data_IF_892461874131
#
_entry.id   IF_892461874131
#
_cell.length_a   1.000
_cell.length_b   1.000
_cell.length_c   1.000
_cell.angle_alpha   90.00
_cell.angle_beta   90.00
_cell.angle_gamma   90.00
#
_symmetry.space_group_name_H-M   'P 1'
#
loop_
_entity.id
_entity.type
_entity.pdbx_description
1 polymer ?
#
# COMPACT_ATOMS: atom_id res chain seq x y z
N UNK A 1 -41.11 22.79 35.95
CA UNK A 1 -39.93 22.43 35.58
C UNK A 1 -39.12 21.31 34.79
N UNK A 2 -38.33 21.57 34.19
CA UNK A 2 -37.52 21.27 33.05
C UNK A 2 -37.63 20.16 31.91
N UNK A 3 -38.44 20.25 30.87
CA UNK A 3 -38.37 19.34 29.52
C UNK A 3 -36.38 19.13 29.65
N UNK A 4 -35.93 17.94 29.96
CA UNK A 4 -34.56 17.30 29.76
C UNK A 4 -34.61 16.92 28.07
N UNK A 5 -34.35 18.11 27.41
CA UNK A 5 -34.83 17.32 25.65
C UNK A 5 -32.80 16.69 25.43
N UNK A 6 -32.99 16.00 25.66
CA UNK A 6 -31.46 15.30 25.48
C UNK A 6 -31.56 15.49 24.02
N UNK A 7 -30.74 15.96 23.51
CA UNK A 7 -30.42 16.36 22.08
C UNK A 7 -29.28 15.26 21.43
N UNK A 8 -30.03 14.20 20.77
CA UNK A 8 -29.23 13.21 20.00
C UNK A 8 -28.83 13.54 18.77
N UNK A 9 -27.34 14.44 19.05
CA UNK A 9 -26.37 14.89 17.88
C UNK A 9 -26.70 13.47 16.68
N UNK A 10 -26.75 14.15 15.36
CA UNK A 10 -27.29 12.83 14.52
C UNK A 10 -25.85 12.04 14.10
N UNK A 11 -25.62 10.87 14.28
CA UNK A 11 -24.51 10.48 13.63
C UNK A 11 -24.10 11.13 12.28
N UNK A 12 -22.55 12.03 12.38
CA UNK A 12 -22.23 12.97 11.73
C UNK A 12 -21.77 11.87 9.97
N UNK A 13 -21.91 11.77 8.92
CA UNK A 13 -21.73 11.51 8.08
C UNK A 13 -20.21 11.44 7.92
N UNK A 14 -19.30 10.25 8.01
CA UNK A 14 -17.55 10.43 7.69
C UNK A 14 -16.90 11.12 6.30
N UNK A 15 -17.49 12.52 6.58
CA UNK A 15 -16.90 13.06 4.94
C UNK A 15 -15.36 12.48 4.71
N UNK A 16 -15.01 12.45 4.07
CA UNK A 16 -13.54 12.14 2.84
C UNK A 16 -13.35 13.25 2.09
N UNK A 17 -12.38 14.11 2.31
CA UNK A 17 -12.19 15.29 2.00
C UNK A 17 -10.75 15.72 1.77
N UNK A 18 -10.18 16.05 0.74
CA UNK A 18 -8.79 16.57 0.41
C UNK A 18 -9.00 18.03 -0.13
N UNK A 19 -7.83 18.44 1.00
CA UNK A 19 -7.33 19.94 0.35
C UNK A 19 -5.86 19.43 -0.46
N UNK A 20 -5.83 19.69 -1.54
CA UNK A 20 -4.53 20.33 -2.12
C UNK A 20 -3.96 21.75 -1.76
N UNK A 21 -2.87 21.51 -1.36
CA UNK A 21 -2.18 22.68 -1.37
C UNK A 21 -0.33 22.58 -1.67
N UNK A 22 -0.02 21.93 -2.58
CA UNK A 22 1.09 22.44 -3.46
C UNK A 22 1.28 21.35 -4.27
N UNK A 23 2.62 21.42 -5.15
CA UNK A 23 3.44 20.16 -6.37
C UNK A 23 3.93 19.54 -5.34
N UNK A 24 4.30 18.56 -6.01
CA UNK A 24 5.59 17.75 -5.41
C UNK A 24 6.98 17.96 -6.11
N UNK A 25 8.01 17.75 -5.76
CA UNK A 25 9.28 18.29 -6.48
C UNK A 25 9.73 18.05 -7.39
N UNK A 26 9.29 17.05 -8.00
CA UNK A 26 9.30 16.20 -8.97
C UNK A 26 8.47 17.22 -10.19
N UNK A 27 7.22 17.43 -9.74
CA UNK A 27 6.11 18.21 -10.68
C UNK A 27 5.15 17.34 -10.86
N UNK A 28 5.10 15.88 -10.79
CA UNK A 28 4.34 14.63 -10.70
C UNK A 28 2.82 14.50 -10.14
N UNK A 29 2.91 15.11 -8.70
CA UNK A 29 2.31 14.91 -7.86
C UNK A 29 1.57 15.99 -6.99
N UNK A 30 0.70 15.62 -6.38
CA UNK A 30 -0.32 16.44 -5.43
C UNK A 30 0.35 17.01 -3.83
N UNK A 31 0.54 17.76 -3.21
CA UNK A 31 0.56 17.45 -1.73
C UNK A 31 -1.19 17.71 -1.34
N UNK A 32 -1.24 16.79 -0.32
CA UNK A 32 -2.52 16.46 -0.06
C UNK A 32 -2.95 16.54 1.76
N UNK A 33 -4.10 17.08 2.23
CA UNK A 33 -4.14 16.71 3.34
C UNK A 33 -5.24 16.16 3.47
N UNK A 34 -5.76 14.81 3.94
CA UNK A 34 -6.91 14.16 4.24
C UNK A 34 -7.46 14.43 5.13
N UNK A 35 -8.61 14.49 5.07
CA UNK A 35 -9.73 14.40 6.55
C UNK A 35 -10.87 13.44 6.24
N UNK A 36 -10.64 12.14 7.19
CA UNK A 36 -11.39 10.62 7.04
C UNK A 36 -11.34 10.62 8.49
N UNK A 37 -12.40 9.38 8.72
CA UNK A 37 -12.54 8.71 10.54
C UNK A 37 -11.99 9.72 11.82
N UNK A 38 -12.56 10.99 11.59
CA UNK A 38 -12.01 12.60 12.40
C UNK A 38 -10.31 12.03 12.80
N UNK A 39 -9.71 11.81 11.81
CA UNK A 39 -8.42 12.18 11.62
C UNK A 39 -7.93 13.22 10.13
N UNK A 40 -6.80 13.95 10.45
CA UNK A 40 -6.22 14.24 9.42
C UNK A 40 -4.81 12.99 9.23
N UNK A 41 -5.02 13.34 7.81
CA UNK A 41 -3.56 12.55 7.37
C UNK A 41 -2.26 13.34 5.96
N UNK A 42 -1.65 13.68 6.11
CA UNK A 42 -0.88 14.26 5.62
C UNK A 42 0.40 13.27 4.32
N UNK A 43 0.11 13.82 3.35
CA UNK A 43 0.31 12.39 1.82
C UNK A 43 0.45 13.55 0.64
N UNK A 44 1.23 12.29 -0.10
CA UNK A 44 1.09 12.99 -1.66
C UNK A 44 -0.03 11.99 -2.65
N UNK A 45 -0.73 12.74 -3.97
CA UNK A 45 -1.72 12.14 -4.53
C UNK A 45 -0.45 12.03 -5.72
N UNK A 46 -0.62 10.84 -6.48
CA UNK A 46 -0.13 10.77 -7.76
C UNK A 46 -0.81 10.43 -8.80
N UNK A 47 -0.59 10.06 -9.91
CA UNK A 47 -1.85 9.83 -11.04
C UNK A 47 -1.06 8.17 -11.41
N UNK A 48 -2.22 7.26 -11.78
CA UNK A 48 -1.71 6.16 -11.75
C UNK A 48 -0.80 6.02 -13.39
N UNK A 49 -0.05 4.67 -13.26
CA UNK A 49 1.04 4.55 -14.24
C UNK A 49 0.61 3.12 -14.40
N UNK A 50 0.50 2.47 -16.01
CA UNK A 50 0.35 1.47 -16.17
C UNK A 50 1.92 0.93 -15.97
N UNK A 51 2.22 -0.19 -15.43
CA UNK A 51 3.32 -1.59 -15.33
C UNK A 51 4.28 -0.49 -14.01
N UNK A 52 3.52 0.34 -13.33
CA UNK A 52 4.30 0.66 -11.87
C UNK A 52 3.69 -0.13 -10.75
N UNK A 53 4.12 -0.37 -9.97
CA UNK A 53 3.41 -0.77 -8.73
C UNK A 53 2.60 0.45 -7.93
N UNK A 54 1.89 0.22 -7.28
CA UNK A 54 0.58 1.06 -6.58
C UNK A 54 0.87 0.89 -5.09
N UNK A 55 1.07 2.57 -4.67
CA UNK A 55 1.30 2.33 -2.84
C UNK A 55 0.00 3.47 -2.49
N UNK A 56 -0.01 2.99 -1.58
CA UNK A 56 -1.37 3.60 -0.66
C UNK A 56 -2.64 3.17 -1.35
N UNK A 57 -3.70 4.46 -0.92
CA UNK A 57 -5.09 3.89 -1.61
C UNK A 57 -5.19 4.34 -3.08
N UNK A 58 -5.71 3.68 -3.85
CA UNK A 58 -5.91 4.51 -4.87
C UNK A 58 -7.55 5.06 -4.33
N UNK A 59 -7.26 6.07 -5.71
CA UNK A 59 -8.65 7.06 -4.68
C UNK A 59 -9.17 7.62 -6.30
N UNK A 60 -10.32 8.47 -6.26
CA UNK A 60 -10.62 8.94 -7.14
C UNK A 60 -11.18 10.74 -6.80
N UNK A 61 -10.95 12.07 -6.70
CA UNK A 61 -11.15 13.18 -6.56
C UNK A 61 -12.31 13.65 -7.08
N UNK A 62 -12.75 14.46 -6.87
CA UNK A 62 -13.93 15.39 -7.32
C UNK A 62 -14.02 16.74 -6.51
N UNK A 63 -13.48 17.27 -7.45
CA UNK A 63 -12.96 18.85 -6.83
C UNK A 63 -14.89 19.40 -6.75
N UNK A 64 -15.20 20.00 -5.39
CA UNK A 64 -16.15 20.79 -5.15
C UNK A 64 -16.30 22.44 -5.83
N UNK A 65 -17.58 22.47 -6.04
CA UNK A 65 -18.05 23.92 -7.14
C UNK A 65 -17.52 24.90 -6.24
N UNK A 66 -16.82 25.89 -6.67
CA UNK A 66 -16.52 26.86 -6.03
C UNK A 66 -15.09 26.71 -5.32
N UNK A 67 -14.68 25.66 -4.88
CA UNK A 67 -13.83 25.13 -4.44
C UNK A 67 -12.54 24.12 -4.86
N UNK A 68 -11.85 24.46 -6.52
CA UNK A 68 -11.15 23.68 -6.64
C UNK A 68 -10.44 22.77 -6.16
N UNK A 69 -9.42 23.66 -5.23
CA UNK A 69 -8.63 22.55 -4.41
C UNK A 69 -9.04 21.64 -3.49
N UNK A 70 -10.05 21.85 -3.06
CA UNK A 70 -11.14 21.05 -2.10
C UNK A 70 -11.85 20.01 -2.91
N UNK A 71 -11.72 18.73 -2.72
CA UNK A 71 -11.67 17.37 -3.45
C UNK A 71 -12.68 16.41 -2.07
N UNK A 72 -13.53 15.85 -2.61
CA UNK A 72 -14.58 14.96 -2.21
C UNK A 72 -13.23 13.53 -2.87
N UNK A 73 -13.43 12.95 -1.97
CA UNK A 73 -12.87 11.39 -2.18
C UNK A 73 -13.09 10.17 -2.04
N UNK A 74 -13.31 9.18 -3.36
CA UNK A 74 -13.99 8.49 -3.33
C UNK A 74 -12.70 7.22 -3.53
N UNK A 75 -12.46 6.41 -2.86
CA UNK A 75 -11.73 5.20 -2.40
C UNK A 75 -12.09 4.31 -3.05
N UNK A 76 -11.68 3.87 -4.70
CA UNK A 76 -11.60 2.89 -5.74
C UNK A 76 -11.01 1.58 -4.99
N UNK A 77 -10.14 1.48 -4.33
CA UNK A 77 -9.03 0.56 -4.02
C UNK A 77 -8.34 0.73 -2.33
N UNK A 78 -8.85 0.21 -1.48
CA UNK A 78 -8.00 0.44 -0.14
C UNK A 78 -6.83 -0.14 -0.13
N UNK A 79 -5.79 0.40 0.38
CA UNK A 79 -4.55 0.21 0.27
C UNK A 79 -4.57 -1.26 0.99
N UNK A 80 -5.56 -2.10 2.39
CA UNK A 80 -5.21 -2.85 2.77
C UNK A 80 -5.71 -4.07 2.05
N UNK A 81 -6.93 -3.38 0.93
CA UNK A 81 -7.05 -4.63 -0.32
C UNK A 81 -5.87 -4.93 -0.33
N UNK A 82 -4.92 -3.96 -1.26
CA UNK A 82 -3.59 -4.36 -2.09
C UNK A 82 -2.69 -5.06 -1.05
N UNK A 83 -2.66 -5.06 0.14
CA UNK A 83 -1.95 -5.84 0.72
C UNK A 83 -2.44 -7.32 0.69
N UNK A 84 -2.10 -8.29 0.00
CA UNK A 84 -2.47 -9.77 0.14
C UNK A 84 -2.36 -10.14 1.65
N UNK A 85 -3.50 -10.75 2.02
CA UNK A 85 -3.12 -11.68 3.25
C UNK A 85 -2.50 -12.47 3.17
N UNK A 86 -1.64 -11.77 3.92
CA UNK A 86 -0.52 -12.48 4.49
C UNK A 86 -0.55 -13.92 4.74
N UNK A 87 -0.27 -14.98 4.14
CA UNK A 87 -0.69 -16.48 4.17
C UNK A 87 0.61 -17.10 4.79
N UNK A 88 0.81 -16.08 6.09
CA UNK A 88 2.04 -15.85 7.04
C UNK A 88 1.70 -15.52 8.20
N UNK A 89 0.69 -14.76 8.18
CA UNK A 89 0.51 -14.24 9.89
C UNK A 89 0.53 -15.05 10.62
N UNK A 90 0.79 -16.18 10.74
CA UNK A 90 1.07 -17.38 11.51
C UNK A 90 2.07 -16.28 12.85
N UNK A 91 1.46 -16.32 13.99
CA UNK A 91 2.49 -15.36 14.94
C UNK A 91 4.08 -15.57 14.77
N UNK A 92 4.65 -14.85 14.60
CA UNK A 92 5.66 -14.51 14.41
C UNK A 92 6.76 -14.85 15.63
N UNK A 93 6.55 -15.72 15.97
CA UNK A 93 7.62 -16.37 16.85
C UNK A 93 9.29 -15.93 16.16
N UNK A 94 9.73 -14.90 16.90
CA UNK A 94 11.16 -14.38 16.58
C UNK A 94 12.01 -15.72 16.44
N UNK A 95 12.40 -16.37 15.18
CA UNK A 95 13.13 -17.34 15.43
C UNK A 95 14.05 -16.61 15.13
N UNK A 96 14.99 -16.76 16.48
CA UNK A 96 16.45 -16.59 16.24
C UNK A 96 17.48 -17.46 15.13
N UNK A 97 17.69 -16.19 14.40
CA UNK A 97 18.50 -16.68 12.81
C UNK A 97 18.41 -15.80 11.93
N UNK A 98 19.19 -15.60 10.89
CA UNK A 98 19.61 -15.43 9.69
C UNK A 98 18.01 -15.85 9.28
N UNK A 99 17.66 -14.55 8.20
CA UNK A 99 16.47 -14.70 7.52
C UNK A 99 16.92 -15.91 6.27
N UNK A 100 15.98 -17.02 6.66
CA UNK A 100 16.35 -18.05 5.32
C UNK A 100 15.22 -18.12 4.25
N UNK A 101 16.03 -17.41 2.91
CA UNK A 101 15.67 -16.80 1.53
C UNK A 101 15.80 -18.25 0.74
N UNK A 102 16.03 -19.63 1.55
CA UNK A 102 15.83 -20.57 0.64
C UNK A 102 14.92 -21.23 0.95
N UNK A 103 13.88 -20.49 -0.64
CA UNK A 103 12.47 -21.67 -0.60
C UNK A 103 13.25 -23.19 -1.16
N UNK A 104 12.32 -24.41 -1.31
CA UNK A 104 12.72 -25.51 -1.92
C UNK A 104 13.01 -25.44 -3.69
N UNK A 105 12.09 -24.56 -3.80
CA UNK A 105 12.51 -23.95 -5.57
C UNK A 105 13.62 -23.43 -5.92
N UNK A 106 14.12 -22.42 -4.97
CA UNK A 106 15.37 -21.46 -5.18
C UNK A 106 16.61 -22.48 -5.08
N UNK A 107 16.55 -23.29 -4.13
CA UNK A 107 17.85 -24.94 -4.00
C UNK A 107 17.64 -25.71 -4.97
N UNK A 108 16.57 -26.38 -5.78
CA UNK A 108 16.53 -27.00 -6.58
C UNK A 108 16.82 -26.30 -8.00
N UNK A 109 16.41 -24.80 -7.87
CA UNK A 109 17.38 -24.45 -9.27
C UNK A 109 18.84 -24.13 -9.35
N UNK A 110 19.12 -23.54 -8.14
CA UNK A 110 20.49 -24.01 -7.74
C UNK A 110 21.36 -24.86 -8.03
N UNK A 111 20.54 -26.10 -7.41
CA UNK A 111 21.22 -27.71 -8.05
C UNK A 111 21.32 -27.57 -9.52
N UNK A 112 19.95 -27.55 -10.10
CA UNK A 112 20.23 -27.62 -11.69
C UNK A 112 21.49 -26.60 -12.21
N UNK A 113 21.47 -25.75 -11.85
CA UNK A 113 22.74 -25.03 -12.80
C UNK A 113 23.85 -25.66 -12.39
N UNK A 114 24.18 -26.15 -11.17
CA UNK A 114 25.98 -25.93 -10.57
C UNK A 114 26.10 -27.66 -10.55
N UNK A 115 25.00 -28.37 -10.84
CA UNK A 115 25.75 -29.87 -10.28
C UNK A 115 26.19 -30.40 -12.13
N UNK A 116 26.20 -30.01 -12.99
CA UNK A 116 26.73 -30.02 -14.57
C UNK A 116 28.20 -29.59 -14.22
N UNK A 117 28.71 -29.95 -13.62
CA UNK A 117 30.22 -29.98 -13.53
C UNK A 117 31.24 -30.83 -13.40
N UNK A 118 31.13 -32.04 -12.89
CA UNK A 118 31.57 -32.81 -12.26
C UNK A 118 31.69 -34.45 -13.14
N UNK A 119 31.42 -34.52 -14.05
CA UNK A 119 31.47 -36.01 -14.79
C UNK A 119 31.92 -36.02 -16.21
N UNK A 120 32.60 -34.52 -16.79
CA UNK A 120 33.30 -34.62 -17.59
C UNK A 120 34.76 -34.23 -17.44
N UNK A 121 35.19 -34.49 -16.23
CA UNK A 121 36.97 -34.33 -16.20
C UNK A 121 37.22 -35.96 -15.82
N UNK A 122 36.39 -36.79 -15.78
CA UNK A 122 37.19 -38.49 -16.26
C UNK A 122 38.05 -39.02 -17.45
N UNK A 123 37.49 -38.26 -18.19
CA UNK A 123 37.87 -38.88 -18.80
C UNK A 123 39.07 -38.37 -20.36
N UNK A 124 39.70 -36.87 -19.59
CA UNK A 124 40.57 -36.38 -20.30
C UNK A 124 42.10 -37.12 -19.42
N UNK A 125 42.17 -37.88 -18.82
CA UNK A 125 42.84 -38.27 -18.05
C UNK A 125 43.57 -39.96 -18.00
N UNK A 126 42.87 -40.29 -18.87
CA UNK A 126 43.10 -41.91 -19.45
C UNK A 126 43.18 -42.10 -20.49
#
# INVERSE_FOLDING_TARGET
MADDTSQKKPPQASSDVVLIHGVTEDGKGLHVLRARNQSIEAGQVRPLEHGKPLQGDVVKLRPRRGAPFLCDVETEVSSAELVPPSKGAGRTRARKGPAQVASSAYRDNWEAIWRRGGKDEEQLLN
#
